data_IF_047922111729
#
_entry.id   IF_047922111729
#
_cell.length_a   1.000
_cell.length_b   1.000
_cell.length_c   1.000
_cell.angle_alpha   90.00
_cell.angle_beta   90.00
_cell.angle_gamma   90.00
#
_symmetry.space_group_name_H-M   'P 1'
#
loop_
_entity.id
_entity.type
_entity.pdbx_description
1 polymer ?
#
# COMPACT_ATOMS: atom_id res chain seq x y z
N UNK A 1 27.18 -0.05 12.47
CA UNK A 1 27.64 -1.23 12.53
C UNK A 1 26.81 -2.41 12.32
N UNK A 2 25.21 -2.18 12.27
CA UNK A 2 24.53 -3.23 11.74
C UNK A 2 24.01 -3.90 10.21
N UNK A 3 24.42 -2.00 9.18
CA UNK A 3 24.22 -2.04 8.28
C UNK A 3 25.82 -2.58 7.77
N UNK A 4 26.57 -2.42 8.04
CA UNK A 4 27.49 -2.92 7.65
C UNK A 4 28.17 -4.08 7.49
N UNK A 5 27.81 -5.07 8.89
CA UNK A 5 27.44 -6.53 9.40
C UNK A 5 26.40 -7.08 8.34
N UNK A 6 25.10 -6.42 8.06
CA UNK A 6 24.36 -7.25 6.75
C UNK A 6 24.66 -6.42 5.36
N UNK A 7 25.63 -5.75 5.51
CA UNK A 7 26.12 -5.56 3.48
C UNK A 7 27.35 -6.91 3.83
N UNK A 8 28.28 -6.87 4.74
CA UNK A 8 29.10 -7.94 4.08
C UNK A 8 28.08 -9.39 4.42
N UNK A 9 27.35 -9.79 5.26
CA UNK A 9 26.81 -10.79 4.77
C UNK A 9 25.53 -11.25 3.55
N UNK A 10 25.15 -9.81 3.58
CA UNK A 10 24.49 -10.19 1.74
C UNK A 10 25.50 -10.05 0.79
N UNK A 11 26.76 -9.93 0.74
CA UNK A 11 27.84 -9.72 -0.26
C UNK A 11 28.36 -11.18 -0.51
N UNK A 12 28.33 -12.30 0.57
CA UNK A 12 28.36 -13.74 0.49
C UNK A 12 26.78 -14.17 0.05
N UNK A 13 25.25 -13.93 0.51
CA UNK A 13 24.28 -14.72 0.45
C UNK A 13 23.56 -14.04 -1.36
N UNK A 14 23.97 -13.16 -1.59
CA UNK A 14 23.22 -12.22 -3.13
C UNK A 14 23.53 -13.21 -3.84
N UNK A 15 25.02 -13.56 -4.32
CA UNK A 15 25.35 -14.34 -5.36
C UNK A 15 24.37 -15.87 -5.90
N UNK A 16 23.86 -16.26 -4.78
CA UNK A 16 23.72 -17.31 -4.69
C UNK A 16 22.00 -17.41 -4.90
N UNK A 17 21.33 -16.53 -4.42
CA UNK A 17 20.06 -15.90 -5.05
C UNK A 17 20.35 -15.92 -6.09
N UNK A 18 21.17 -14.27 -6.98
CA UNK A 18 21.67 -14.75 -7.93
C UNK A 18 21.39 -15.45 -9.15
N UNK A 19 22.30 -16.34 -8.15
CA UNK A 19 22.06 -17.87 -9.69
C UNK A 19 20.57 -18.35 -9.71
N UNK A 20 20.28 -18.75 -8.49
CA UNK A 20 18.85 -19.11 -8.44
C UNK A 20 17.97 -18.56 -9.36
N UNK A 21 18.10 -17.30 -9.36
CA UNK A 21 17.08 -16.17 -10.45
C UNK A 21 17.79 -16.43 -11.56
N UNK A 22 18.64 -16.60 -11.68
CA UNK A 22 19.43 -16.75 -13.31
C UNK A 22 19.28 -18.29 -13.97
N UNK A 23 18.91 -18.77 -13.24
CA UNK A 23 18.78 -20.49 -13.45
C UNK A 23 17.28 -20.69 -13.90
N UNK A 24 16.47 -19.82 -13.40
CA UNK A 24 14.64 -19.73 -13.31
C UNK A 24 14.56 -18.82 -14.92
N UNK A 25 15.16 -17.99 -14.92
CA UNK A 25 15.27 -17.16 -15.43
C UNK A 25 15.33 -18.14 -17.07
N UNK A 26 16.09 -19.04 -17.06
CA UNK A 26 16.89 -19.81 -18.38
C UNK A 26 16.03 -21.06 -18.46
N UNK A 27 15.35 -21.43 -17.20
CA UNK A 27 13.84 -22.32 -17.40
C UNK A 27 13.03 -22.04 -17.96
N UNK A 28 12.85 -20.63 -17.86
CA UNK A 28 11.66 -20.15 -17.96
C UNK A 28 11.35 -19.43 -19.79
N UNK A 29 12.83 -18.88 -19.97
CA UNK A 29 13.13 -18.38 -20.79
C UNK A 29 12.90 -19.99 -22.31
N UNK A 30 13.81 -21.30 -22.00
CA UNK A 30 13.84 -22.15 -22.58
C UNK A 30 12.40 -22.92 -22.93
N UNK A 31 11.22 -23.01 -21.98
CA UNK A 31 10.51 -23.86 -21.89
C UNK A 31 9.05 -23.29 -22.69
N UNK A 32 9.11 -22.19 -23.03
CA UNK A 32 8.33 -21.05 -24.01
C UNK A 32 7.00 -21.12 -23.16
N UNK A 33 5.46 -21.63 -23.66
CA UNK A 33 4.60 -21.03 -22.62
C UNK A 33 4.45 -22.07 -21.17
N UNK A 34 5.09 -23.20 -21.23
CA UNK A 34 4.73 -23.67 -19.98
C UNK A 34 6.31 -22.75 -18.76
N UNK A 35 7.08 -22.37 -19.67
CA UNK A 35 7.64 -20.95 -18.65
C UNK A 35 6.99 -20.05 -18.06
N UNK A 36 6.28 -19.30 -18.82
CA UNK A 36 5.03 -18.42 -18.74
C UNK A 36 4.05 -18.90 -17.19
N UNK A 37 3.87 -19.81 -17.65
CA UNK A 37 3.09 -20.69 -16.61
C UNK A 37 3.68 -20.41 -14.93
N UNK A 38 5.12 -21.30 -15.61
CA UNK A 38 5.85 -21.29 -13.92
C UNK A 38 5.91 -19.65 -13.56
N UNK A 39 6.14 -18.89 -14.27
CA UNK A 39 7.03 -17.35 -13.93
C UNK A 39 5.74 -16.74 -12.88
N UNK A 40 4.60 -16.55 -13.61
CA UNK A 40 3.38 -16.17 -13.25
C UNK A 40 2.43 -17.24 -11.95
N UNK A 41 3.06 -18.46 -11.54
CA UNK A 41 2.66 -19.44 -10.33
C UNK A 41 3.64 -18.52 -9.19
N UNK A 42 4.67 -18.85 -9.42
CA UNK A 42 5.98 -18.26 -8.93
C UNK A 42 5.82 -17.00 -8.44
N UNK A 43 5.80 -15.58 -9.31
CA UNK A 43 5.40 -14.34 -8.96
C UNK A 43 4.39 -14.38 -8.02
N UNK A 44 3.51 -15.33 -7.95
CA UNK A 44 2.45 -14.81 -7.41
C UNK A 44 1.98 -15.52 -5.52
N UNK A 45 2.87 -17.01 -5.60
CA UNK A 45 3.35 -17.27 -4.73
C UNK A 45 4.02 -16.68 -3.97
N UNK A 46 5.11 -15.89 -4.10
CA UNK A 46 6.00 -14.83 -3.93
C UNK A 46 5.70 -13.90 -2.71
N UNK A 47 4.38 -13.34 -3.09
CA UNK A 47 3.12 -12.03 -2.18
C UNK A 47 3.31 -12.39 -1.16
N UNK A 48 2.62 -13.58 -0.40
CA UNK A 48 3.14 -13.35 1.42
C UNK A 48 4.24 -13.69 2.01
N UNK A 49 5.34 -13.39 1.17
CA UNK A 49 6.67 -13.07 1.55
C UNK A 49 7.01 -11.89 1.39
N UNK A 50 6.75 -11.08 0.78
CA UNK A 50 7.05 -9.76 -0.02
C UNK A 50 8.16 -10.00 -0.92
N UNK A 51 8.74 -11.22 -1.39
CA UNK A 51 9.27 -11.56 -2.21
C UNK A 51 9.31 -11.43 -3.75
N UNK A 52 7.75 -10.84 -4.24
CA UNK A 52 7.72 -11.44 -5.76
C UNK A 52 8.27 -9.77 -6.12
N UNK A 53 8.34 -9.09 -5.80
CA UNK A 53 9.41 -7.56 -6.55
C UNK A 53 10.60 -8.24 -6.64
N UNK A 54 11.34 -8.97 -5.62
CA UNK A 54 12.62 -9.26 -6.17
C UNK A 54 12.77 -10.75 -7.07
N UNK A 55 11.45 -11.06 -6.94
CA UNK A 55 11.67 -12.14 -8.30
C UNK A 55 11.49 -11.77 -9.71
N UNK A 56 10.27 -10.33 -9.86
CA UNK A 56 9.92 -10.13 -11.62
C UNK A 56 10.72 -9.04 -11.53
N UNK A 57 12.03 -8.61 -10.66
CA UNK A 57 12.87 -7.17 -11.59
C UNK A 57 14.09 -7.88 -12.34
N UNK A 58 14.62 -8.85 -11.94
CA UNK A 58 15.45 -9.40 -13.13
C UNK A 58 15.12 -9.76 -13.85
N UNK A 59 13.87 -10.11 -14.63
CA UNK A 59 13.20 -10.14 -16.26
C UNK A 59 12.68 -9.11 -16.49
N UNK A 60 12.38 -7.56 -16.01
CA UNK A 60 11.82 -6.81 -16.33
C UNK A 60 13.34 -5.69 -16.62
N UNK A 61 14.42 -5.50 -16.09
CA UNK A 61 15.12 -4.86 -15.98
C UNK A 61 16.59 -5.42 -16.26
N UNK A 62 16.91 -6.63 -17.04
CA UNK A 62 17.88 -7.32 -16.95
C UNK A 62 18.36 -8.31 -18.09
N UNK A 63 19.10 -8.68 -18.69
CA UNK A 63 19.04 -9.82 -19.66
C UNK A 63 18.28 -11.35 -19.22
N UNK A 64 18.47 -11.86 -18.22
CA UNK A 64 17.10 -12.21 -17.52
C UNK A 64 15.77 -12.47 -18.17
N UNK A 65 15.34 -11.25 -18.65
CA UNK A 65 14.03 -11.29 -19.60
C UNK A 65 14.24 -11.08 -21.02
N UNK A 66 15.40 -11.19 -21.22
CA UNK A 66 15.83 -11.10 -22.77
C UNK A 66 16.66 -10.09 -23.03
N UNK A 67 16.77 -9.97 -24.63
CA UNK A 67 17.53 -8.66 -25.02
C UNK A 67 17.18 -8.57 -26.93
N UNK A 68 17.46 -7.29 -27.10
CA UNK A 68 17.00 -6.98 -27.88
C UNK A 68 17.20 -5.82 -28.64
N UNK A 69 18.07 -5.40 -29.85
CA UNK A 69 18.59 -4.60 -30.77
C UNK A 69 17.43 -3.56 -31.34
N UNK A 70 17.07 -2.47 -30.68
CA UNK A 70 16.34 -1.49 -31.10
C UNK A 70 16.92 -0.20 -31.20
N UNK A 71 16.77 0.20 -32.64
CA UNK A 71 17.53 1.77 -32.98
C UNK A 71 18.82 1.43 -33.00
N UNK A 72 19.41 0.73 -33.49
CA UNK A 72 20.61 0.12 -33.00
C UNK A 72 21.87 0.38 -31.97
N UNK A 73 21.10 0.06 -30.91
CA UNK A 73 21.23 -0.14 -28.97
C UNK A 73 20.73 -1.18 -28.82
N UNK A 74 21.40 -2.20 -28.52
CA UNK A 74 21.34 -3.60 -26.93
C UNK A 74 20.60 -3.15 -25.84
N UNK A 75 19.25 -3.32 -26.19
CA UNK A 75 18.21 -3.08 -25.00
C UNK A 75 18.37 -4.35 -23.95
N UNK A 76 18.54 -4.51 -22.44
CA UNK A 76 17.73 -5.62 -21.96
C UNK A 76 16.69 -5.59 -21.12
N UNK A 77 16.01 -6.31 -20.85
CA UNK A 77 14.98 -6.70 -19.76
C UNK A 77 13.86 -6.24 -20.07
N UNK A 78 13.03 -7.20 -19.74
CA UNK A 78 11.64 -7.15 -20.68
C UNK A 78 10.93 -6.01 -20.14
N UNK A 79 10.69 -5.01 -19.44
CA UNK A 79 9.78 -4.02 -19.59
C UNK A 79 11.26 -3.28 -20.17
N UNK A 80 11.68 -2.60 -20.27
CA UNK A 80 12.99 -2.07 -20.94
C UNK A 80 12.90 -1.97 -22.63
N UNK A 81 13.22 -3.45 -22.61
CA UNK A 81 12.83 -3.67 -24.46
C UNK A 81 11.46 -2.60 -24.80
N UNK A 82 10.41 -3.17 -24.20
CA UNK A 82 8.69 -2.65 -24.72
C UNK A 82 8.99 -1.17 -24.35
N UNK A 83 9.50 -0.50 -23.26
CA UNK A 83 9.83 1.01 -23.26
C UNK A 83 10.26 1.52 -24.37
N UNK A 84 11.60 1.26 -24.54
CA UNK A 84 12.33 1.39 -25.92
C UNK A 84 11.39 0.87 -27.39
N UNK A 85 10.71 -0.17 -27.56
CA UNK A 85 9.88 -0.19 -28.69
C UNK A 85 8.78 0.95 -28.75
N UNK A 86 8.52 1.49 -27.75
CA UNK A 86 6.96 2.64 -27.22
C UNK A 86 7.65 3.70 -27.83
N UNK A 87 9.03 4.09 -27.71
CA UNK A 87 9.56 5.54 -27.97
C UNK A 87 10.00 4.98 -29.56
N UNK A 88 10.14 3.74 -30.31
CA UNK A 88 10.61 4.00 -31.23
C UNK A 88 9.10 4.33 -32.29
N UNK A 89 9.30 5.19 -33.00
CA UNK A 89 8.35 5.13 -34.21
C UNK A 89 8.00 4.35 -35.35
N UNK A 90 9.43 3.85 -35.77
CA UNK A 90 9.06 2.84 -36.71
C UNK A 90 8.59 1.05 -35.98
N UNK A 91 8.04 1.10 -34.86
CA UNK A 91 7.62 -0.30 -34.02
C UNK A 91 6.54 -0.51 -34.75
N UNK A 92 6.25 -1.74 -35.52
CA UNK A 92 4.48 -2.00 -36.07
C UNK A 92 3.89 -2.59 -34.59
N UNK A 93 4.82 -3.86 -33.85
CA UNK A 93 4.09 -4.58 -33.11
C UNK A 93 5.24 -4.61 -32.42
N UNK A 94 4.58 -5.04 -30.95
CA UNK A 94 5.12 -4.87 -29.47
C UNK A 94 5.88 -6.51 -29.57
N UNK A 95 6.96 -6.80 -28.78
CA UNK A 95 7.67 -7.68 -28.77
C UNK A 95 6.65 -8.64 -27.95
N UNK A 96 6.49 -10.13 -27.89
CA UNK A 96 5.63 -10.74 -26.96
C UNK A 96 6.77 -11.78 -26.65
N UNK A 97 7.66 -11.95 -26.53
CA UNK A 97 8.68 -12.37 -25.95
C UNK A 97 8.90 -11.50 -24.64
N UNK A 98 8.73 -10.21 -24.77
CA UNK A 98 8.94 -9.12 -23.63
C UNK A 98 7.88 -9.33 -23.07
N UNK A 99 6.45 -8.90 -23.33
CA UNK A 99 5.37 -8.10 -22.89
C UNK A 99 4.85 -9.61 -21.97
N UNK A 100 5.53 -11.25 -22.16
CA UNK A 100 4.38 -12.26 -21.63
C UNK A 100 5.16 -12.51 -20.34
N UNK A 101 6.41 -11.73 -19.90
CA UNK A 101 6.39 -11.26 -18.06
C UNK A 101 5.69 -10.27 -17.92
N UNK A 102 4.54 -9.51 -18.24
CA UNK A 102 3.73 -8.52 -17.88
C UNK A 102 2.12 -8.64 -18.58
N UNK A 103 1.95 -9.06 -19.43
CA UNK A 103 0.67 -8.81 -20.09
C UNK A 103 -0.17 -9.95 -19.46
N UNK A 104 0.17 -11.02 -18.45
CA UNK A 104 -0.81 -12.15 -17.96
C UNK A 104 -1.02 -11.60 -16.33
N UNK A 105 -0.93 -10.54 -16.26
CA UNK A 105 -1.17 -9.87 -15.08
C UNK A 105 -2.84 -9.21 -15.32
N UNK A 106 -3.41 -8.68 -16.36
CA UNK A 106 -4.31 -8.33 -17.01
C UNK A 106 -5.69 -8.74 -16.20
N UNK A 107 -5.82 -10.21 -17.00
CA UNK A 107 -6.55 -10.99 -17.17
C UNK A 107 -7.19 -10.83 -15.62
N UNK A 108 -6.23 -11.32 -14.90
CA UNK A 108 -6.92 -12.19 -13.83
C UNK A 108 -7.03 -11.04 -12.09
N UNK A 109 -6.24 -10.05 -13.07
CA UNK A 109 -6.12 -8.22 -12.03
C UNK A 109 -7.47 -8.18 -12.05
N UNK A 110 -7.62 -7.92 -12.91
CA UNK A 110 -8.66 -6.38 -13.34
C UNK A 110 -10.23 -7.24 -13.48
N UNK A 111 -10.22 -8.96 -14.04
CA UNK A 111 -11.51 -9.68 -13.75
C UNK A 111 -11.74 -10.72 -12.85
N UNK A 112 -10.65 -11.16 -12.71
CA UNK A 112 -10.52 -12.66 -12.12
C UNK A 112 -10.82 -12.55 -10.49
N UNK A 113 -10.04 -11.21 -10.52
CA UNK A 113 -10.07 -11.19 -8.74
C UNK A 113 -11.53 -10.13 -8.47
N UNK A 114 -11.72 -9.00 -9.06
CA UNK A 114 -13.29 -9.27 -8.64
C UNK A 114 -14.16 -10.10 -8.86
N UNK A 115 -14.36 -11.19 -9.46
CA UNK A 115 -14.74 -12.28 -10.16
C UNK A 115 -14.94 -13.37 -8.36
N UNK A 116 -13.85 -13.19 -7.78
CA UNK A 116 -13.54 -14.11 -6.13
C UNK A 116 -13.90 -13.00 -5.85
N UNK A 117 -14.14 -11.97 -5.16
CA UNK A 117 -14.62 -10.64 -4.67
C UNK A 117 -16.02 -11.02 -4.56
N UNK A 118 -16.56 -10.83 -5.43
CA UNK A 118 -18.23 -11.55 -5.66
C UNK A 118 -18.44 -12.82 -4.86
N UNK A 119 -17.58 -13.68 -5.64
CA UNK A 119 -17.90 -15.06 -4.85
C UNK A 119 -18.50 -14.86 -3.53
N UNK A 120 -16.91 -14.43 -2.63
CA UNK A 120 -16.92 -14.06 -1.00
C UNK A 120 -17.94 -13.56 -0.71
N UNK A 121 -18.27 -12.29 -1.62
CA UNK A 121 -19.94 -11.18 -1.28
C UNK A 121 -20.68 -12.57 -1.00
N UNK A 122 -21.23 -13.38 -2.21
CA UNK A 122 -22.31 -14.25 -2.27
C UNK A 122 -22.34 -14.80 -1.24
N UNK A 123 -21.26 -15.31 -0.40
CA UNK A 123 -21.41 -16.51 0.30
C UNK A 123 -21.00 -15.89 1.47
N UNK A 124 -21.03 -14.57 1.93
CA UNK A 124 -21.41 -14.01 3.07
C UNK A 124 -22.49 -13.93 3.78
N UNK A 125 -22.92 -13.96 5.40
CA UNK A 125 -24.32 -14.08 5.74
C UNK A 125 -24.65 -12.60 5.90
N UNK A 126 -26.18 -12.63 6.03
CA UNK A 126 -27.07 -11.84 5.18
C UNK A 126 -26.88 -10.23 5.79
N UNK A 127 -26.98 -10.57 7.28
CA UNK A 127 -26.42 -9.37 8.55
C UNK A 127 -25.16 -8.87 8.04
N UNK A 128 -24.00 -9.36 7.49
CA UNK A 128 -22.81 -9.00 7.25
C UNK A 128 -22.61 -8.39 5.85
N UNK A 129 -23.41 -8.64 4.96
CA UNK A 129 -22.96 -8.16 3.26
C UNK A 129 -22.84 -7.27 3.15
N UNK A 130 -23.85 -6.04 4.07
CA UNK A 130 -23.38 -4.39 4.00
C UNK A 130 -22.02 -4.29 4.45
N UNK A 131 -21.64 -3.89 5.33
CA UNK A 131 -20.45 -3.91 5.48
C UNK A 131 -18.79 -4.52 4.37
N UNK A 132 -19.43 -6.08 4.84
CA UNK A 132 -18.38 -6.84 3.63
C UNK A 132 -18.34 -6.03 1.92
N UNK A 133 -19.81 -5.85 1.59
CA UNK A 133 -19.52 -5.50 0.08
C UNK A 133 -19.64 -4.35 0.04
N UNK A 134 -18.84 -3.21 0.87
CA UNK A 134 -18.44 -2.16 0.70
C UNK A 134 -16.95 -2.56 0.65
N UNK A 135 -16.36 -3.22 1.81
CA UNK A 135 -15.28 -3.55 2.11
C UNK A 135 -14.58 -4.39 0.40
N UNK A 136 -15.00 -5.61 -0.17
CA UNK A 136 -14.65 -6.24 -1.36
C UNK A 136 -15.11 -5.49 -2.81
N UNK A 137 -15.79 -4.55 -2.98
CA UNK A 137 -16.05 -3.62 -3.64
C UNK A 137 -15.07 -2.32 -3.83
N UNK A 138 -14.55 -1.92 -2.73
CA UNK A 138 -13.24 -1.14 -2.85
C UNK A 138 -12.33 -2.02 -2.97
N UNK A 139 -12.33 -3.15 -2.57
CA UNK A 139 -10.53 -4.11 -2.85
C UNK A 139 -10.44 -4.31 -4.30
N UNK A 140 -11.57 -4.71 -4.50
CA UNK A 140 -11.84 -4.98 -6.30
C UNK A 140 -11.77 -3.73 -7.09
N UNK A 141 -12.17 -2.99 -6.41
CA UNK A 141 -11.94 -1.43 -7.79
C UNK A 141 -10.80 -0.92 -7.66
N UNK A 142 -10.20 -1.34 -6.39
CA UNK A 142 -8.31 -1.50 -6.25
C UNK A 142 -8.02 -1.84 -7.32
N UNK A 143 -8.27 -3.07 -7.36
CA UNK A 143 -7.03 -3.91 -8.22
C UNK A 143 -7.43 -4.35 -9.59
N UNK A 144 -9.08 -3.35 -9.81
CA UNK A 144 -9.52 -3.32 -11.29
C UNK A 144 -8.93 -2.15 -11.95
N UNK A 145 -8.57 -1.09 -11.27
CA UNK A 145 -8.57 0.23 -11.56
C UNK A 145 -6.54 0.32 -11.43
N UNK A 146 -6.12 0.06 -10.56
CA UNK A 146 -4.70 0.35 -10.22
C UNK A 146 -3.48 -1.03 -10.70
N UNK A 147 -4.24 -1.99 -10.21
CA UNK A 147 -3.69 -3.23 -10.76
C UNK A 147 -3.18 -4.28 -9.27
N UNK A 148 -3.47 -3.11 -7.99
CA UNK A 148 -2.37 -3.42 -6.75
C UNK A 148 -3.86 -4.60 -5.99
N UNK A 149 -3.38 -5.66 -5.92
CA UNK A 149 -4.59 -6.89 -5.28
C UNK A 149 -4.41 -7.27 -4.13
N UNK A 150 -3.03 -7.29 -3.29
CA UNK A 150 -3.14 -7.33 -1.93
C UNK A 150 -3.84 -7.31 -0.90
N UNK A 151 -4.69 -6.27 -1.25
CA UNK A 151 -5.91 -5.69 -0.09
C UNK A 151 -6.89 -7.05 -0.28
N UNK A 152 -7.01 -7.40 -1.58
CA UNK A 152 -8.02 -8.52 -1.72
C UNK A 152 -7.47 -9.69 -1.32
N UNK A 153 -6.29 -9.66 -2.30
CA UNK A 153 -5.74 -11.34 -1.60
C UNK A 153 -5.39 -11.62 -0.43
N UNK A 154 -4.81 -10.91 0.54
CA UNK A 154 -4.74 -10.91 1.92
C UNK A 154 -6.28 -11.44 2.68
N UNK A 155 -7.52 -11.01 1.85
CA UNK A 155 -8.90 -11.24 2.52
C UNK A 155 -9.17 -12.48 2.96
N UNK A 156 -7.81 -13.74 1.31
CA UNK A 156 -8.77 -14.87 1.54
C UNK A 156 -7.38 -16.11 1.71
N UNK A 157 -6.22 -15.26 1.40
CA UNK A 157 -4.48 -16.21 1.69
C UNK A 157 -4.83 -16.35 3.12
N UNK A 158 -5.31 -15.80 4.30
CA UNK A 158 -4.71 -16.18 5.54
C UNK A 158 -6.26 -16.80 6.35
N UNK A 159 -7.23 -16.97 5.83
CA UNK A 159 -8.14 -17.73 5.79
C UNK A 159 -8.61 -18.74 5.36
N UNK A 160 -7.81 -18.78 4.07
CA UNK A 160 -8.26 -20.17 2.89
C UNK A 160 -7.21 -20.10 1.97
N UNK A 161 -6.10 -20.57 3.05
CA UNK A 161 -5.12 -20.97 1.93
C UNK A 161 -4.87 -21.78 0.75
N UNK A 162 -5.90 -22.50 0.18
CA UNK A 162 -6.26 -23.27 -0.72
C UNK A 162 -6.81 -22.53 -1.63
N UNK A 163 -7.47 -21.23 -1.31
CA UNK A 163 -7.72 -20.68 -2.34
C UNK A 163 -7.07 -19.75 -2.99
N UNK A 164 -5.86 -19.90 -2.37
CA UNK A 164 -4.65 -18.82 -2.75
C UNK A 164 -3.58 -19.45 -3.50
N UNK A 165 -3.81 -20.71 -3.59
CA UNK A 165 -3.14 -21.93 -4.25
C UNK A 165 -3.82 -22.24 -5.49
N UNK A 166 -5.25 -22.03 -5.55
CA UNK A 166 -5.89 -21.96 -6.57
C UNK A 166 -5.91 -20.53 -7.38
N UNK A 167 -5.99 -19.16 -6.80
CA UNK A 167 -5.14 -18.31 -7.51
C UNK A 167 -3.80 -18.34 -7.99
N UNK A 168 -2.91 -19.03 -7.49
CA UNK A 168 -1.48 -18.94 -8.17
C UNK A 168 -1.58 -19.51 -9.26
N UNK A 169 -2.47 -20.90 -9.13
CA UNK A 169 -2.51 -21.53 -11.02
C UNK A 169 -3.02 -20.44 -11.52
N UNK A 170 -4.24 -20.53 -11.36
CA UNK A 170 -5.06 -19.71 -12.36
C UNK A 170 -4.33 -18.67 -13.00
N UNK A 171 -3.71 -17.52 -12.14
CA UNK A 171 -2.62 -16.48 -12.59
C UNK A 171 -1.37 -16.94 -13.32
N UNK A 172 -0.83 -18.37 -12.99
CA UNK A 172 0.04 -18.78 -14.39
C UNK A 172 -0.48 -18.86 -15.15
N UNK A 173 -1.55 -19.91 -15.19
CA UNK A 173 -2.19 -19.96 -16.87
C UNK A 173 -2.93 -18.64 -17.49
N UNK A 174 -2.86 -17.53 -16.65
CA UNK A 174 -3.40 -16.31 -17.36
C UNK A 174 -1.63 -15.85 -17.94
N UNK A 175 -0.81 -15.78 -17.34
CA UNK A 175 0.38 -15.34 -18.45
C UNK A 175 0.38 -16.47 -19.33
N UNK A 176 0.28 -17.96 -19.52
CA UNK A 176 0.19 -18.57 -20.40
C UNK A 176 -0.42 -18.37 -21.60
N UNK A 177 -1.65 -17.83 -21.31
CA UNK A 177 -2.82 -17.61 -22.20
C UNK A 177 -2.56 -16.47 -23.63
N UNK A 178 -1.84 -15.27 -22.19
CA UNK A 178 -1.73 -14.31 -22.79
C UNK A 178 -0.50 -14.36 -24.08
N UNK A 179 0.28 -15.16 -23.22
CA UNK A 179 1.73 -15.83 -24.31
C UNK A 179 1.11 -16.31 -25.71
N UNK A 180 0.65 -17.15 -25.29
CA UNK A 180 -0.44 -18.00 -26.69
C UNK A 180 -0.85 -17.02 -27.53
N UNK A 181 -2.01 -16.17 -27.14
CA UNK A 181 -2.52 -15.15 -27.95
C UNK A 181 -1.76 -13.94 -28.36
N UNK A 182 -0.49 -14.03 -28.42
CA UNK A 182 0.47 -12.96 -28.91
C UNK A 182 0.15 -11.50 -28.46
N UNK A 183 0.04 -11.38 -26.68
CA UNK A 183 -0.34 -10.13 -26.38
C UNK A 183 0.94 -9.30 -26.16
N UNK A 184 0.66 -8.30 -26.74
CA UNK A 184 2.12 -7.49 -26.66
C UNK A 184 1.62 -6.01 -25.38
N UNK A 185 0.98 -6.37 -24.57
CA UNK A 185 0.58 -5.04 -23.63
C UNK A 185 1.76 -4.64 -22.51
N UNK A 186 2.49 -3.81 -22.31
CA UNK A 186 3.53 -3.67 -21.06
C UNK A 186 2.78 -3.32 -20.10
N UNK A 187 3.53 -2.57 -19.11
CA UNK A 187 3.16 -2.02 -17.91
C UNK A 187 4.47 -1.45 -17.24
N UNK A 188 4.05 -0.49 -15.99
CA UNK A 188 4.39 0.64 -15.54
C UNK A 188 5.03 -0.45 -14.44
N UNK A 189 4.05 -0.34 -13.30
CA UNK A 189 4.05 -1.13 -12.61
C UNK A 189 3.62 -2.21 -12.31
N UNK A 190 1.96 -2.24 -12.22
CA UNK A 190 0.70 -3.16 -12.30
C UNK A 190 -0.14 -3.33 -13.43
N UNK A 191 -1.11 -4.58 -13.12
CA UNK A 191 -1.68 -4.76 -14.51
C UNK A 191 -3.17 -4.66 -14.34
N UNK A 192 -3.55 -2.81 -14.19
CA UNK A 192 -4.82 -2.26 -13.83
C UNK A 192 -5.23 -1.56 -15.15
N UNK A 193 -6.41 -1.41 -15.13
CA UNK A 193 -7.08 -0.34 -16.65
C UNK A 193 -6.52 0.33 -16.99
N UNK A 194 -5.33 1.47 -15.45
CA UNK A 194 -4.79 2.54 -15.97
C UNK A 194 -3.62 1.89 -17.08
N UNK A 195 -2.92 1.06 -16.81
CA UNK A 195 -1.44 0.91 -17.23
C UNK A 195 -2.60 0.19 -18.78
N UNK A 196 -3.15 -0.86 -19.08
CA UNK A 196 -4.20 -1.01 -20.32
C UNK A 196 -4.57 -0.14 -21.07
N UNK A 197 -5.06 1.09 -20.61
CA UNK A 197 -5.35 1.88 -21.30
C UNK A 197 -4.26 2.75 -21.86
N UNK A 198 -2.99 3.05 -21.15
CA UNK A 198 -2.09 3.61 -21.79
C UNK A 198 -1.34 2.71 -22.52
N UNK A 199 -0.99 1.41 -22.86
CA UNK A 199 -0.02 0.24 -23.21
C UNK A 199 -0.92 -0.73 -23.47
N UNK A 200 -1.87 -0.68 -23.81
CA UNK A 200 -2.84 -1.44 -24.85
C UNK A 200 -4.02 -0.90 -25.70
N UNK A 201 -4.86 -0.03 -25.20
CA UNK A 201 -5.96 0.50 -25.79
C UNK A 201 -5.39 1.56 -26.31
N UNK A 202 -4.67 2.66 -25.85
CA UNK A 202 -4.12 3.66 -26.85
C UNK A 202 -3.32 3.63 -27.88
N UNK A 203 -2.66 2.39 -27.84
CA UNK A 203 -1.39 2.09 -29.30
C UNK A 203 -2.06 0.91 -29.94
N UNK A 204 -3.40 0.50 -29.67
CA UNK A 204 -4.34 0.06 -31.03
C UNK A 204 -4.33 -1.56 -30.90
N UNK A 205 -5.24 -2.24 -31.41
CA UNK A 205 -5.43 -3.75 -30.90
C UNK A 205 -4.14 -3.97 -32.26
N UNK A 206 -4.02 -3.45 -33.20
CA UNK A 206 -2.87 -3.97 -34.41
C UNK A 206 -1.49 -4.38 -33.98
N UNK A 207 -1.09 -3.44 -32.85
CA UNK A 207 0.27 -3.67 -32.19
C UNK A 207 0.15 -4.65 -30.92
N UNK A 208 -0.82 -4.12 -29.78
CA UNK A 208 -1.05 -4.78 -28.90
C UNK A 208 -1.43 -6.37 -28.37
N UNK A 209 -2.82 -6.83 -29.46
CA UNK A 209 -4.11 -7.40 -29.26
C UNK A 209 -4.48 -7.49 -28.03
N UNK A 210 -4.76 -6.26 -27.48
CA UNK A 210 -5.20 -6.10 -26.08
C UNK A 210 -6.49 -6.76 -25.84
N UNK A 211 -7.57 -6.84 -26.82
CA UNK A 211 -8.82 -7.17 -27.20
C UNK A 211 -9.16 -8.56 -26.58
N UNK A 212 -7.91 -9.78 -26.57
CA UNK A 212 -7.66 -10.81 -25.77
C UNK A 212 -7.85 -10.68 -24.21
N UNK A 213 -6.91 -9.63 -23.80
CA UNK A 213 -7.23 -9.37 -22.37
C UNK A 213 -8.49 -9.13 -21.82
N UNK A 214 -9.60 -8.24 -22.71
CA UNK A 214 -11.11 -8.41 -22.52
C UNK A 214 -12.07 -9.82 -22.67
N UNK A 215 -11.60 -10.18 -23.49
CA UNK A 215 -12.66 -11.83 -23.47
C UNK A 215 -11.95 -12.67 -22.72
N UNK A 216 -10.19 -12.97 -22.40
CA UNK A 216 -9.63 -13.75 -21.76
C UNK A 216 -10.44 -13.46 -19.93
N UNK A 217 -10.56 -11.91 -20.01
CA UNK A 217 -10.57 -11.51 -18.94
C UNK A 217 -12.25 -11.96 -18.67
N UNK A 218 -13.23 -11.29 -19.57
CA UNK A 218 -14.43 -12.16 -19.15
C UNK A 218 -14.56 -13.24 -18.56
N UNK A 219 -13.77 -14.89 -19.45
CA UNK A 219 -13.95 -16.04 -18.77
C UNK A 219 -13.21 -16.13 -17.60
N UNK A 220 -12.36 -15.40 -17.23
CA UNK A 220 -11.66 -15.17 -16.09
C UNK A 220 -12.39 -14.91 -14.70
N UNK A 221 -13.44 -13.82 -15.13
CA UNK A 221 -14.36 -13.25 -14.03
C UNK A 221 -15.44 -14.50 -13.78
N UNK A 222 -16.03 -15.18 -14.47
CA UNK A 222 -17.21 -16.48 -14.35
C UNK A 222 -16.09 -17.75 -13.39
N UNK A 223 -14.96 -17.95 -14.08
CA UNK A 223 -14.09 -18.92 -13.21
C UNK A 223 -13.97 -18.88 -12.33
N UNK A 224 -12.67 -17.83 -11.80
CA UNK A 224 -13.22 -16.70 -10.44
C UNK A 224 -14.07 -16.93 -9.51
N UNK A 225 -15.26 -16.59 -9.95
CA UNK A 225 -16.67 -16.94 -9.40
C UNK A 225 -17.13 -17.82 -8.98
N UNK A 226 -17.18 -18.80 -10.10
CA UNK A 226 -17.63 -19.83 -10.09
C UNK A 226 -16.70 -21.04 -8.73
N UNK A 227 -15.27 -20.65 -9.27
CA UNK A 227 -14.44 -21.81 -8.45
C UNK A 227 -14.34 -21.74 -7.08
N UNK A 228 -14.43 -20.33 -7.19
CA UNK A 228 -14.24 -19.59 -5.20
C UNK A 228 -15.19 -20.09 -4.72
N UNK A 229 -16.58 -19.85 -5.15
CA UNK A 229 -18.41 -19.78 -4.53
C UNK A 229 -18.07 -21.68 -4.27
N UNK A 230 -18.09 -22.37 -5.48
CA UNK A 230 -17.68 -23.99 -5.30
C UNK A 230 -16.78 -24.14 -3.88
N UNK A 231 -15.29 -23.81 -4.18
CA UNK A 231 -14.69 -23.99 -2.99
C UNK A 231 -14.93 -23.81 -1.31
N UNK A 232 -15.22 -22.19 -1.19
CA UNK A 232 -15.67 -21.46 -0.32
C UNK A 232 -17.32 -22.43 0.72
N UNK A 233 -18.26 -22.71 -0.29
CA UNK A 233 -19.19 -23.69 -0.01
C UNK A 233 -18.76 -25.24 0.27
N UNK A 234 -17.82 -25.87 -0.16
CA UNK A 234 -17.80 -26.99 -0.29
C UNK A 234 -16.99 -27.07 1.35
N UNK A 235 -15.65 -25.97 1.28
CA UNK A 235 -14.89 -26.42 2.81
C UNK A 235 -15.09 -26.03 3.49
N UNK A 236 -16.46 -24.50 3.50
CA UNK A 236 -17.07 -24.03 4.78
C UNK A 236 -15.62 -23.09 5.08
N UNK A 237 -15.16 -22.20 3.94
CA UNK A 237 -14.34 -21.75 4.66
C UNK A 237 -14.77 -20.13 5.21
N UNK A 238 -13.98 -19.77 6.26
CA UNK A 238 -14.52 -18.36 6.94
C UNK A 238 -13.64 -17.08 6.19
N UNK A 239 -14.36 -17.02 4.90
CA UNK A 239 -13.99 -15.90 4.14
C UNK A 239 -14.69 -14.66 4.51
N UNK A 240 -14.33 -13.31 4.47
CA UNK A 240 -14.90 -12.56 5.05
C UNK A 240 -17.06 -12.31 4.93
N UNK A 241 -17.31 -12.28 6.20
CA UNK A 241 -18.92 -12.09 6.51
C UNK A 241 -19.10 -13.82 6.36
N UNK A 242 -18.55 -14.55 6.79
CA UNK A 242 -18.63 -16.16 6.95
C UNK A 242 -18.24 -16.60 8.33
N UNK A 243 -17.34 -15.26 9.32
CA UNK A 243 -16.91 -15.54 10.47
C UNK A 243 -18.09 -16.10 11.84
N UNK A 244 -17.68 -16.79 12.84
CA UNK A 244 -18.68 -17.13 13.92
C UNK A 244 -19.06 -15.75 14.13
N UNK A 245 -20.58 -15.41 14.75
CA UNK A 245 -21.17 -14.29 15.44
C UNK A 245 -20.53 -13.75 16.68
N UNK A 246 -19.14 -13.94 17.02
CA UNK A 246 -18.32 -13.74 18.26
C UNK A 246 -17.10 -13.53 17.67
N UNK A 247 -16.62 -13.16 16.44
CA UNK A 247 -15.61 -12.73 15.71
C UNK A 247 -16.13 -11.36 14.42
N UNK A 248 -16.48 -10.19 14.59
CA UNK A 248 -16.40 -9.34 14.40
C UNK A 248 -15.83 -9.06 12.74
N UNK A 249 -16.17 -9.24 11.58
CA UNK A 249 -15.90 -9.05 10.18
C UNK A 249 -15.29 -7.51 9.96
N UNK A 250 -14.51 -7.27 10.83
CA UNK A 250 -13.86 -5.89 10.61
C UNK A 250 -12.79 -6.07 10.26
N UNK A 251 -12.64 -5.50 8.93
CA UNK A 251 -11.40 -4.67 8.62
C UNK A 251 -10.85 -3.57 9.89
N UNK A 252 -10.37 -3.35 10.56
CA UNK A 252 -10.09 -2.93 11.94
C UNK A 252 -9.78 -1.40 11.30
N UNK A 253 -11.34 -0.71 11.47
CA UNK A 253 -11.00 0.35 11.07
C UNK A 253 -10.42 1.13 12.65
N UNK A 254 -9.89 2.85 12.43
CA UNK A 254 -9.34 2.82 13.24
C UNK A 254 -10.38 2.89 14.77
N UNK A 255 -11.61 3.36 14.44
CA UNK A 255 -12.72 3.27 15.47
C UNK A 255 -13.23 1.84 16.09
N UNK A 256 -12.87 0.86 15.55
CA UNK A 256 -13.31 -0.65 15.79
C UNK A 256 -11.81 -1.04 16.83
N UNK A 257 -10.65 -0.97 16.71
CA UNK A 257 -9.88 -1.20 17.42
C UNK A 257 -10.09 -0.12 18.65
N UNK A 258 -10.45 0.68 18.79
CA UNK A 258 -10.63 1.65 19.68
C UNK A 258 -12.22 0.80 20.48
N UNK A 259 -13.60 0.70 20.30
CA UNK A 259 -14.27 0.08 20.25
C UNK A 259 -14.32 -1.47 21.27
N UNK A 260 -13.33 -2.27 21.04
CA UNK A 260 -13.07 -3.21 21.35
C UNK A 260 -12.16 -2.99 22.68
N UNK A 261 -10.94 -1.97 22.89
CA UNK A 261 -10.67 -1.82 23.91
C UNK A 261 -11.58 -0.96 24.86
N UNK A 262 -13.00 -0.53 24.08
CA UNK A 262 -13.94 0.34 24.86
C UNK A 262 -14.69 -0.32 26.33
N UNK A 263 -13.99 -0.24 27.23
CA UNK A 263 -14.39 -0.38 28.52
C UNK A 263 -13.00 0.12 29.36
N UNK A 264 -11.45 0.29 28.85
CA UNK A 264 -10.72 1.05 29.13
C UNK A 264 -9.65 2.51 28.80
N UNK A 265 -10.62 3.11 29.43
CA UNK A 265 -9.98 4.79 29.23
C UNK A 265 -8.71 3.97 28.75
N UNK A 266 -8.30 5.13 27.49
CA UNK A 266 -6.63 4.99 26.74
C UNK A 266 -6.32 5.61 27.86
N UNK A 267 -5.55 4.89 28.83
CA UNK A 267 -4.80 5.51 30.19
C UNK A 267 -3.62 6.09 29.41
N UNK A 268 -3.27 5.82 28.29
CA UNK A 268 -1.78 6.33 27.44
C UNK A 268 -1.99 7.67 26.90
N UNK A 269 -3.52 7.55 26.60
CA UNK A 269 -3.94 8.91 25.68
C UNK A 269 -3.93 10.10 26.73
N UNK A 270 -5.06 9.91 27.79
CA UNK A 270 -4.99 10.43 29.18
C UNK A 270 -3.61 11.28 29.70
N UNK A 271 -3.18 10.33 29.87
CA UNK A 271 -1.51 10.86 30.35
C UNK A 271 -0.78 11.84 29.48
N UNK A 272 -1.34 11.55 27.96
CA UNK A 272 -0.07 12.27 27.21
C UNK A 272 -0.99 13.61 27.47
N UNK A 273 -2.58 14.10 26.99
CA UNK A 273 -2.94 15.05 27.34
C UNK A 273 -2.80 15.73 28.34
N UNK A 274 -3.29 14.99 29.29
CA UNK A 274 -2.74 15.58 30.49
C UNK A 274 -1.08 16.70 30.44
N UNK A 275 -0.07 15.54 30.51
CA UNK A 275 1.24 16.31 30.27
C UNK A 275 1.45 16.61 29.58
N UNK A 276 0.34 17.12 28.32
CA UNK A 276 0.97 18.43 27.68
C UNK A 276 -0.04 19.63 27.73
N UNK A 277 -0.37 19.68 29.09
CA UNK A 277 -1.11 20.68 29.71
C UNK A 277 -2.97 20.72 29.15
N UNK A 278 -3.73 19.79 28.16
CA UNK A 278 -4.68 19.29 28.03
C UNK A 278 -5.03 19.48 26.60
N UNK A 279 -6.31 19.64 26.02
CA UNK A 279 -6.15 19.53 24.56
C UNK A 279 -5.78 20.85 24.06
N UNK A 280 -6.35 22.07 24.45
CA UNK A 280 -6.52 23.22 24.40
C UNK A 280 -5.06 23.76 24.17
N UNK A 281 -3.82 23.45 24.85
CA UNK A 281 -2.73 23.75 24.83
C UNK A 281 -1.94 23.17 23.62
N UNK A 282 -3.02 22.08 22.62
CA UNK A 282 -2.09 21.30 21.40
C UNK A 282 -2.41 22.29 20.40
N UNK A 283 -1.66 22.76 19.78
CA UNK A 283 -1.86 23.13 18.23
C UNK A 283 -1.67 22.37 16.70
N UNK A 284 -0.82 21.12 17.60
CA UNK A 284 -0.43 20.73 16.41
C UNK A 284 0.45 19.04 16.46
N UNK A 285 -0.01 17.67 15.56
CA UNK A 285 0.26 16.59 16.15
C UNK A 285 1.08 16.01 14.95
N UNK A 286 1.76 15.52 14.79
CA UNK A 286 2.72 14.65 14.08
C UNK A 286 3.60 13.54 14.51
N UNK A 287 4.02 12.74 14.16
CA UNK A 287 5.24 11.66 14.35
C UNK A 287 5.98 11.27 13.20
N UNK A 288 7.42 11.11 13.67
CA UNK A 288 8.25 10.24 12.52
C UNK A 288 8.44 8.83 12.83
N UNK A 289 9.39 7.88 12.66
CA UNK A 289 9.39 6.73 13.25
C UNK A 289 9.24 6.51 14.32
N UNK A 290 9.30 7.12 15.36
CA UNK A 290 10.28 7.08 16.94
C UNK A 290 9.35 8.18 17.93
N UNK A 291 9.05 9.18 17.10
CA UNK A 291 8.78 10.18 18.01
C UNK A 291 7.50 10.83 17.65
N UNK A 292 6.59 11.42 18.95
CA UNK A 292 5.61 12.28 18.12
C UNK A 292 6.21 12.90 18.93
N UNK A 293 5.91 14.08 17.80
CA UNK A 293 5.97 15.57 17.81
C UNK A 293 4.92 16.11 17.72
N UNK A 294 4.93 17.68 18.67
CA UNK A 294 3.17 18.22 19.10
C UNK A 294 3.89 19.49 19.27
N UNK A 295 3.50 20.73 18.45
CA UNK A 295 3.07 21.85 18.97
C UNK A 295 2.42 22.13 19.90
N UNK A 296 2.73 23.31 21.12
CA UNK A 296 1.80 23.48 21.81
C UNK A 296 1.61 24.76 22.10
N UNK A 297 0.71 25.56 22.36
CA UNK A 297 0.33 27.48 23.04
C UNK A 297 1.85 28.11 23.73
N UNK A 298 1.46 26.96 25.44
CA UNK A 298 2.12 26.96 25.96
C UNK A 298 3.79 25.98 26.28
N UNK A 299 4.40 26.07 26.47
CA UNK A 299 5.70 24.93 26.48
C UNK A 299 5.87 25.08 28.32
N UNK A 300 5.37 25.77 29.23
CA UNK A 300 5.62 25.79 30.55
C UNK A 300 4.46 25.06 31.15
N UNK A 301 3.13 24.85 30.23
CA UNK A 301 2.32 23.82 30.97
C UNK A 301 2.54 22.07 30.80
N UNK A 302 4.19 21.90 29.64
CA UNK A 302 4.32 20.67 29.63
C UNK A 302 4.79 19.74 31.14
N UNK A 303 4.43 18.88 31.17
CA UNK A 303 4.74 18.02 32.43
C UNK A 303 5.38 16.85 31.79
N UNK A 304 7.02 16.41 31.76
CA UNK A 304 7.90 16.12 31.67
C UNK A 304 7.68 14.67 32.11
N UNK A 305 7.77 14.64 33.26
CA UNK A 305 7.17 13.66 34.51
C UNK A 305 5.43 12.54 34.04
N UNK A 306 4.81 13.17 33.76
CA UNK A 306 3.59 12.77 33.65
C UNK A 306 3.94 12.22 31.58
N UNK A 307 4.90 12.62 30.77
CA UNK A 307 4.76 12.24 30.19
C UNK A 307 5.47 11.29 30.34
N UNK A 308 6.68 11.01 30.87
CA UNK A 308 7.08 9.73 31.25
C UNK A 308 6.46 8.26 31.83
N UNK A 309 5.04 9.03 32.58
CA UNK A 309 3.97 7.80 33.06
C UNK A 309 3.65 7.14 31.88
N UNK A 310 3.17 7.62 30.46
CA UNK A 310 2.65 7.02 29.17
C UNK A 310 3.18 6.59 28.96
N UNK A 311 4.27 6.15 29.41
CA UNK A 311 5.47 4.94 28.36
C UNK A 311 6.34 5.55 27.33
N UNK A 312 6.85 6.99 27.73
CA UNK A 312 8.14 7.63 27.29
C UNK A 312 9.00 7.31 27.46
N UNK A 313 9.89 7.19 26.80
CA UNK A 313 11.67 6.93 26.84
C UNK A 313 12.42 8.00 27.21
N UNK A 314 11.61 9.03 26.64
CA UNK A 314 12.44 10.79 26.69
C UNK A 314 11.59 11.67 26.56
N UNK A 315 11.44 12.51 26.59
CA UNK A 315 10.85 14.04 26.38
C UNK A 315 11.98 14.81 25.92
N UNK A 316 11.87 15.73 24.81
CA UNK A 316 12.62 17.13 24.67
C UNK A 316 11.84 18.11 24.01
N UNK A 317 12.17 19.11 24.87
CA UNK A 317 11.12 20.61 24.72
C UNK A 317 12.38 21.38 23.86
N UNK A 318 11.96 22.17 22.35
CA UNK A 318 12.77 23.07 22.29
C UNK A 318 11.89 24.39 21.83
N UNK A 319 11.57 25.61 22.52
CA UNK A 319 10.34 26.33 22.38
C UNK A 319 9.11 25.39 22.28
N UNK A 320 8.17 25.99 22.01
CA UNK A 320 6.94 25.63 21.96
C UNK A 320 6.81 23.87 21.01
N UNK A 321 7.79 23.46 20.35
CA UNK A 321 7.67 22.15 20.07
C UNK A 321 8.34 21.00 20.99
N UNK A 322 7.77 19.90 21.44
CA UNK A 322 7.71 18.94 22.15
C UNK A 322 7.87 17.48 21.06
N UNK A 323 9.09 16.90 21.83
CA UNK A 323 9.29 16.03 21.10
C UNK A 323 8.98 14.84 21.93
N UNK A 324 8.27 13.62 21.90
CA UNK A 324 7.93 12.10 23.25
C UNK A 324 8.50 11.41 22.23
N UNK A 325 9.21 10.39 22.90
CA UNK A 325 9.91 9.27 22.36
C UNK A 325 9.32 8.01 22.88
N UNK A 326 8.26 7.03 21.77
CA UNK A 326 7.73 6.34 22.21
C UNK A 326 8.18 5.16 21.15
N UNK A 327 9.56 5.00 20.49
CA UNK A 327 9.85 4.31 19.57
C UNK A 327 8.87 3.43 18.42
N UNK A 328 8.78 2.19 17.83
CA UNK A 328 8.42 1.86 17.07
C UNK A 328 6.69 2.25 17.12
N UNK A 329 6.33 2.00 18.00
CA UNK A 329 4.65 2.26 18.64
C UNK A 329 4.13 3.42 18.65
N UNK A 330 4.96 4.49 18.38
CA UNK A 330 4.17 5.89 18.13
C UNK A 330 3.02 5.98 17.09
N UNK A 331 2.96 5.52 15.93
CA UNK A 331 2.04 5.67 14.48
C UNK A 331 0.79 5.97 15.38
N UNK A 332 0.62 4.40 16.35
CA UNK A 332 -0.34 3.69 17.11
C UNK A 332 -0.84 4.80 17.96
N UNK A 333 0.03 4.65 18.85
CA UNK A 333 0.31 5.81 19.98
C UNK A 333 -0.79 7.61 19.72
N UNK A 334 0.10 8.21 18.43
CA UNK A 334 -0.44 9.47 17.73
C UNK A 334 -1.94 8.50 17.58
N UNK A 335 -2.37 7.53 16.47
CA UNK A 335 -4.04 8.01 16.03
C UNK A 335 -4.67 7.76 17.00
N UNK A 336 -4.07 6.93 18.28
CA UNK A 336 -5.25 6.83 19.44
C UNK A 336 -5.69 7.93 20.37
N UNK A 337 -4.55 9.09 20.12
CA UNK A 337 -4.34 10.22 21.25
C UNK A 337 -5.63 11.13 19.84
N UNK A 338 -5.71 11.31 18.37
CA UNK A 338 -6.36 11.71 17.70
C UNK A 338 -7.68 11.42 18.22
N UNK A 339 -7.65 10.19 18.14
CA UNK A 339 -9.21 9.65 18.21
C UNK A 339 -10.09 9.95 19.44
N UNK A 340 -8.89 9.97 20.75
CA UNK A 340 -9.40 10.23 21.93
C UNK A 340 -9.55 11.88 21.41
N UNK A 341 -9.46 12.82 21.68
CA UNK A 341 -9.17 14.09 20.91
C UNK A 341 -10.81 14.24 20.28
N UNK A 342 -10.81 13.71 19.47
CA UNK A 342 -12.06 13.79 18.28
C UNK A 342 -13.57 13.32 19.39
N UNK A 343 -13.30 12.30 20.18
CA UNK A 343 -14.40 11.54 21.21
C UNK A 343 -15.35 12.97 22.14
N UNK A 344 -16.04 12.79 22.33
CA UNK A 344 -16.89 13.97 22.64
C UNK A 344 -17.10 13.47 24.52
N UNK A 345 -16.41 12.14 25.04
CA UNK A 345 -16.21 12.40 26.07
C UNK A 345 -15.02 13.59 27.16
N UNK A 346 -16.23 13.83 27.94
CA UNK A 346 -15.17 15.03 29.10
C UNK A 346 -14.86 14.13 29.98
N UNK A 347 -13.34 13.59 29.62
CA UNK A 347 -12.41 12.94 30.87
C UNK A 347 -12.38 13.92 32.44
N UNK A 348 -12.83 13.94 33.13
CA UNK A 348 -12.96 14.50 34.58
C UNK A 348 -11.06 14.08 34.63
N UNK A 349 -10.20 15.00 34.52
CA UNK A 349 -8.96 15.01 34.50
C UNK A 349 -8.66 15.30 35.82
N UNK A 350 -9.41 15.66 37.10
CA UNK A 350 -8.96 16.26 38.48
C UNK A 350 -8.57 14.94 39.19
N UNK A 351 -8.75 13.49 39.07
CA UNK A 351 -8.83 12.26 39.80
C UNK A 351 -7.73 12.35 39.80
N UNK A 352 -6.47 12.34 39.23
CA UNK A 352 -5.09 12.34 38.86
C UNK A 352 -3.97 12.93 39.38
N UNK A 353 -3.51 13.06 40.45
CA UNK A 353 -3.19 14.28 41.71
C UNK A 353 -1.84 14.96 41.27
N UNK A 354 -2.20 16.09 40.60
CA UNK A 354 -1.28 16.64 40.76
C UNK A 354 -2.26 18.39 41.07
N UNK A 355 -1.09 19.16 41.95
CA UNK A 355 -1.96 20.43 42.13
C UNK A 355 -2.31 21.28 41.56
N UNK A 356 -3.70 21.68 41.42
CA UNK A 356 -4.25 22.84 40.29
C UNK A 356 -3.45 24.38 40.41
N UNK A 357 -2.37 24.86 39.39
CA UNK A 357 -2.13 25.88 39.45
C UNK A 357 -3.42 26.59 38.42
N UNK A 358 -3.97 27.26 39.25
CA UNK A 358 -4.95 28.04 37.97
C UNK A 358 -3.78 28.75 36.72
N UNK A 359 -4.48 28.51 35.81
CA UNK A 359 -3.88 29.16 34.45
C UNK A 359 -4.88 30.23 34.38
N UNK A 360 -4.90 31.39 35.27
CA UNK A 360 -5.81 32.97 34.51
C UNK A 360 -5.73 32.94 32.99
N UNK A 361 -6.35 32.65 32.50
CA UNK A 361 -6.57 33.04 30.97
C UNK A 361 -6.87 34.13 30.86
N UNK A 362 -5.52 35.16 30.65
CA UNK A 362 -5.99 36.33 30.12
C UNK A 362 -6.41 36.42 28.77
N UNK A 363 -7.42 36.52 28.29
CA UNK A 363 -8.33 36.51 26.96
C UNK A 363 -7.66 37.78 26.33
N UNK A 364 -6.57 37.43 25.47
CA UNK A 364 -6.14 38.41 24.21
C UNK A 364 -7.33 38.64 23.03
N UNK A 365 -8.43 39.51 23.09
CA UNK A 365 -8.93 39.32 22.03
C UNK A 365 -8.47 39.17 20.66
N UNK A 366 -8.90 38.61 19.84
CA UNK A 366 -7.92 38.66 18.63
C UNK A 366 -8.85 39.87 17.93
N UNK A 367 -7.64 40.60 16.81
CA UNK A 367 -8.05 41.58 16.30
C UNK A 367 -8.96 41.39 14.90
N UNK A 368 -10.52 42.16 15.08
CA UNK A 368 -11.79 41.63 13.68
C UNK A 368 -10.54 42.01 12.31
N UNK A 369 -10.06 41.12 11.30
CA UNK A 369 -10.34 41.18 10.37
C UNK A 369 -10.87 41.91 9.42
N UNK A 370 -10.00 43.20 8.85
CA UNK A 370 -11.26 44.03 7.90
C UNK A 370 -10.68 43.40 6.57
N UNK A 371 -11.71 43.19 5.71
CA UNK A 371 -11.37 42.55 4.29
C UNK A 371 -10.87 42.80 3.45
N UNK A 372 -9.22 43.04 3.13
CA UNK A 372 -8.76 43.33 1.87
C UNK A 372 -7.46 42.93 2.03
N UNK A 373 -6.45 41.73 3.29
CA UNK A 373 -5.39 41.47 3.28
C UNK A 373 -5.63 39.65 3.41
N UNK A 374 -4.83 39.19 2.15
CA UNK A 374 -4.51 37.95 1.85
C UNK A 374 -3.14 37.50 2.90
N UNK A 375 -3.14 36.70 3.86
CA UNK A 375 -2.02 36.41 4.43
C UNK A 375 -1.80 35.04 4.14
N UNK A 376 -0.44 34.92 3.27
CA UNK A 376 0.13 33.25 3.42
C UNK A 376 1.10 32.80 4.20
N UNK A 377 0.72 31.94 5.19
CA UNK A 377 1.27 31.93 6.44
C UNK A 377 2.44 30.38 5.76
N UNK A 378 3.73 30.91 5.97
CA UNK A 378 4.71 29.76 4.69
C UNK A 378 4.81 28.81 6.03
N UNK A 379 5.00 27.52 6.36
CA UNK A 379 5.30 26.40 6.69
C UNK A 379 7.05 26.68 7.42
N UNK A 380 7.81 27.22 6.90
CA UNK A 380 9.77 27.84 6.71
C UNK A 380 9.15 28.90 7.24
N UNK A 381 10.70 29.54 8.45
CA UNK A 381 10.77 30.78 8.76
C UNK A 381 11.55 30.97 7.94
N UNK A 382 11.80 32.24 6.66
CA UNK A 382 12.46 32.35 6.13
C UNK A 382 12.36 33.66 5.50
N UNK A 383 13.59 33.99 4.92
CA UNK A 383 12.71 35.70 4.09
C UNK A 383 12.53 35.55 2.34
N UNK A 384 11.57 35.35 1.97
CA UNK A 384 10.53 35.59 0.64
C UNK A 384 11.47 36.19 -0.06
N UNK A 385 12.47 35.87 -1.26
CA UNK A 385 13.17 36.72 -2.17
C UNK A 385 12.73 36.16 -3.53
N UNK A 386 12.83 37.13 -4.36
CA UNK A 386 12.07 36.86 -5.87
C UNK A 386 12.57 35.84 -6.12
N UNK A 387 12.47 34.64 -7.49
CA UNK A 387 12.82 33.85 -8.08
C UNK A 387 14.11 34.05 -8.67
N UNK A 388 14.48 35.22 -9.40
CA UNK A 388 15.59 35.88 -10.01
C UNK A 388 16.40 36.14 -9.35
N UNK A 389 16.44 36.18 -7.70
CA UNK A 389 17.58 36.53 -6.67
C UNK A 389 17.91 35.75 -6.63
N UNK A 390 17.42 34.06 -6.47
CA UNK A 390 18.00 32.74 -6.08
C UNK A 390 18.95 32.20 -7.14
N UNK A 391 20.46 31.89 -6.26
CA UNK A 391 21.57 31.77 -7.54
C UNK A 391 21.68 30.04 -7.37
N UNK A 392 20.25 29.33 -8.05
CA UNK A 392 19.97 28.25 -8.42
C UNK A 392 20.18 27.45 -9.69
N UNK A 393 20.74 26.82 -10.51
CA UNK A 393 21.14 26.63 -12.08
C UNK A 393 19.88 25.62 -12.06
N UNK A 394 18.75 25.06 -11.18
CA UNK A 394 17.46 24.64 -11.68
C UNK A 394 16.38 25.37 -11.61
N UNK A 395 16.35 26.81 -11.07
CA UNK A 395 15.46 27.53 -11.06
C UNK A 395 16.13 29.23 -11.72
N UNK A 396 17.31 29.00 -12.49
CA UNK A 396 17.44 30.52 -12.87
C UNK A 396 17.29 30.41 -14.26
#
# INVERSE_FOLDING_TARGET
VVFLLVGILMYFIWPYIQKVISMLGNLVQNTGYIGTLIYGIIERALIPFGLHHVFYMPFWQTNVGGSMEIAGQTINGAQNIFFAQLADPNTTKFSVDATRFMAGKFPFMMFGLPGAALAMYRCARNEKKKVVGGLLLSAALTAFLTGITEPLEFTFLFVAPILYVVHCVLAGISFMLMHIFGVGVGMTFSGGLIDMTLFGIMQGNAKTHWLYIVLVGIVYFFVYWGVFTFLIKKFNFKTPGREADNEETKLYTRSDVNAKNGGKTDMTSVLILKGLGGKENIADIDCCATRLRITVHNSDAVSEDILKQSGAAGVIKKGNGIQVIYGPRVTVIKSHLEDFMESKESVDLSGYGVADNEIQTEKETAPKADGTELFLSSPIKGKAVPLEKVDDEVFS
#
